data_IF_610125165882
#
_entry.id   IF_610125165882
#
_cell.length_a   1.000
_cell.length_b   1.000
_cell.length_c   1.000
_cell.angle_alpha   90.00
_cell.angle_beta   90.00
_cell.angle_gamma   90.00
#
_symmetry.space_group_name_H-M   'P 1'
#
loop_
_entity.id
_entity.type
_entity.pdbx_description
1 polymer ?
#
# COMPACT_ATOMS: atom_id res chain seq x y z
N UNK A 1 4.64 6.57 -9.68
CA UNK A 1 4.26 6.53 -11.17
C UNK A 1 4.39 7.98 -11.72
N UNK A 2 5.23 7.68 -13.09
CA UNK A 2 5.26 8.23 -14.13
C UNK A 2 4.19 8.15 -15.23
N UNK A 3 3.01 9.46 -15.88
CA UNK A 3 2.01 9.39 -16.51
C UNK A 3 2.60 9.97 -17.26
N UNK A 4 2.20 9.64 -18.78
CA UNK A 4 2.55 10.51 -20.39
C UNK A 4 0.93 10.69 -20.73
N UNK A 5 0.43 12.03 -20.72
CA UNK A 5 -0.39 12.18 -21.72
C UNK A 5 -0.48 12.79 -23.27
N UNK A 6 -1.28 12.09 -24.01
CA UNK A 6 -1.32 12.65 -25.56
C UNK A 6 -2.29 12.72 -26.10
N UNK A 7 -2.79 14.11 -26.07
CA UNK A 7 -4.42 14.51 -26.59
C UNK A 7 -4.15 15.44 -28.20
N UNK A 8 -4.88 14.87 -29.33
CA UNK A 8 -4.52 15.82 -29.77
C UNK A 8 -3.26 15.65 -30.37
N UNK A 9 -2.67 14.80 -31.04
CA UNK A 9 -1.15 15.06 -31.70
C UNK A 9 -0.02 15.53 -31.13
N UNK A 10 -0.22 16.33 -30.17
CA UNK A 10 0.46 16.82 -28.94
C UNK A 10 1.35 16.45 -27.71
N UNK A 11 2.50 15.79 -27.74
CA UNK A 11 3.09 15.49 -26.33
C UNK A 11 2.78 16.38 -25.09
N UNK A 12 2.07 16.11 -24.43
CA UNK A 12 2.18 16.81 -22.90
C UNK A 12 3.78 16.77 -21.97
N UNK A 13 3.97 17.30 -21.20
CA UNK A 13 4.72 16.91 -20.41
C UNK A 13 4.66 15.27 -19.44
N UNK A 14 6.19 15.17 -18.74
CA UNK A 14 5.50 13.77 -17.84
C UNK A 14 4.94 14.29 -16.69
N UNK A 15 3.84 13.49 -15.99
CA UNK A 15 3.51 14.02 -14.55
C UNK A 15 3.62 12.41 -13.58
N UNK A 16 3.97 13.25 -12.61
CA UNK A 16 4.18 12.59 -11.41
C UNK A 16 2.43 12.16 -10.94
N UNK A 17 2.47 10.78 -10.43
CA UNK A 17 1.11 10.17 -10.04
C UNK A 17 1.33 9.68 -8.60
N UNK A 18 1.15 9.86 -7.36
CA UNK A 18 1.01 9.95 -6.58
C UNK A 18 -0.12 9.14 -5.63
N UNK A 19 -0.40 7.75 -5.32
CA UNK A 19 -1.12 6.62 -5.02
C UNK A 19 -1.27 7.18 -3.38
N UNK A 20 -2.47 7.25 -2.77
CA UNK A 20 -3.13 7.45 -1.61
C UNK A 20 -2.77 6.91 -0.44
N UNK A 21 -2.42 5.53 -0.92
CA UNK A 21 -1.68 4.35 0.10
C UNK A 21 -0.40 4.58 0.66
N UNK A 22 0.41 5.48 -0.17
CA UNK A 22 1.91 5.96 -0.36
C UNK A 22 2.29 7.45 0.34
N UNK A 23 1.26 8.22 0.39
CA UNK A 23 1.08 9.43 0.83
C UNK A 23 -0.12 10.06 1.25
N UNK A 24 0.68 10.46 2.65
CA UNK A 24 -0.82 11.23 3.14
C UNK A 24 -0.46 12.52 2.86
N UNK A 25 -2.02 13.52 2.91
CA UNK A 25 -2.08 14.87 2.81
C UNK A 25 -2.33 15.32 4.34
N UNK A 26 -1.01 16.10 5.28
CA UNK A 26 -1.41 16.86 6.14
C UNK A 26 -2.18 17.78 6.46
N UNK A 27 -2.71 18.71 7.43
CA UNK A 27 -3.82 19.52 7.69
C UNK A 27 -3.32 20.73 7.13
N UNK A 28 -2.24 20.79 6.50
CA UNK A 28 -2.10 22.26 5.89
C UNK A 28 -2.08 22.08 4.18
N UNK A 29 -2.14 20.90 3.66
CA UNK A 29 -2.46 20.09 2.65
C UNK A 29 -0.82 20.06 1.54
N UNK A 30 0.26 19.59 2.91
CA UNK A 30 1.64 19.07 2.11
C UNK A 30 1.38 17.28 2.02
N UNK A 31 2.04 17.14 1.19
CA UNK A 31 2.06 15.70 1.17
C UNK A 31 3.36 15.16 2.16
N UNK A 32 2.90 13.66 2.72
CA UNK A 32 4.16 13.11 3.57
C UNK A 32 4.00 11.44 3.48
N UNK A 33 5.00 10.82 3.50
CA UNK A 33 5.38 9.52 3.60
C UNK A 33 3.99 9.16 4.15
N UNK A 34 3.15 7.95 3.43
CA UNK A 34 2.50 7.40 4.65
C UNK A 34 2.69 6.65 5.25
N UNK A 35 2.34 6.77 6.60
CA UNK A 35 2.70 5.83 7.90
C UNK A 35 1.19 5.29 7.89
N UNK A 36 1.50 3.65 7.33
CA UNK A 36 0.63 2.48 7.91
C UNK A 36 0.45 1.85 9.54
N UNK A 37 -0.02 2.54 10.16
CA UNK A 37 -0.32 1.60 12.00
C UNK A 37 -1.16 1.22 11.88
N UNK A 38 -1.01 -0.31 13.23
CA UNK A 38 -1.95 -1.08 13.56
C UNK A 38 -1.46 -0.93 14.91
N UNK A 39 -2.34 -0.68 16.00
CA UNK A 39 -2.80 -0.70 17.13
C UNK A 39 -3.19 -1.85 17.85
N UNK A 40 -2.43 -3.08 17.99
CA UNK A 40 -2.15 -4.20 18.74
C UNK A 40 -2.70 -4.54 20.05
N UNK A 41 -3.79 -4.86 20.15
CA UNK A 41 -4.29 -5.08 21.73
C UNK A 41 -4.51 -6.74 21.92
N UNK A 42 -5.33 -7.04 23.55
CA UNK A 42 -5.67 -8.28 23.36
C UNK A 42 -7.04 -8.43 23.08
N UNK A 43 -7.92 -7.21 23.68
CA UNK A 43 -9.67 -7.47 23.30
C UNK A 43 -9.80 -5.97 23.14
N UNK A 44 -10.49 -5.15 21.92
CA UNK A 44 -10.99 -3.89 22.01
C UNK A 44 -11.94 -3.51 22.66
N UNK A 45 -12.56 -4.63 23.59
CA UNK A 45 -13.72 -4.67 24.63
C UNK A 45 -13.05 -3.93 25.63
N UNK A 46 -11.65 -4.05 26.04
CA UNK A 46 -10.45 -3.90 27.06
C UNK A 46 -9.68 -2.18 27.37
N UNK A 47 -10.11 -2.15 25.96
CA UNK A 47 -9.72 -0.64 25.68
C UNK A 47 -10.48 0.68 26.20
N UNK A 48 -9.84 1.90 26.41
CA UNK A 48 -10.37 3.57 26.93
C UNK A 48 -10.91 3.78 25.14
N UNK A 49 -12.14 4.55 25.75
CA UNK A 49 -13.07 5.11 24.80
C UNK A 49 -12.45 5.65 23.53
N UNK A 50 -11.28 6.23 23.36
CA UNK A 50 -10.25 7.05 22.99
C UNK A 50 -9.48 5.95 21.82
N UNK A 51 -9.20 4.67 21.90
CA UNK A 51 -8.36 3.43 21.34
C UNK A 51 -8.82 4.11 19.74
N UNK A 52 -10.08 4.16 19.25
CA UNK A 52 -10.39 3.99 17.97
C UNK A 52 -10.75 5.45 17.84
N UNK A 53 -10.18 6.34 18.00
CA UNK A 53 -9.76 8.12 17.92
C UNK A 53 -8.50 7.78 16.17
N UNK A 54 -9.35 8.46 15.31
CA UNK A 54 -8.44 8.36 13.94
C UNK A 54 -7.98 6.66 13.51
N UNK A 55 -8.69 5.74 13.67
CA UNK A 55 -8.36 4.20 13.65
C UNK A 55 -9.65 3.19 13.48
N UNK A 56 -9.55 2.04 12.66
CA UNK A 56 -10.92 1.13 12.32
C UNK A 56 -10.34 0.09 13.17
N UNK A 57 -11.37 -0.75 13.70
CA UNK A 57 -11.27 -2.10 14.74
C UNK A 57 -11.08 -2.95 13.78
N UNK A 58 -9.96 -3.53 13.58
CA UNK A 58 -9.58 -4.61 12.63
C UNK A 58 -8.95 -5.93 13.21
N UNK A 59 -9.59 -6.48 13.73
CA UNK A 59 -9.63 -7.61 14.66
C UNK A 59 -9.75 -7.34 16.18
N UNK A 60 -9.10 -8.06 16.81
CA UNK A 60 -8.14 -7.89 18.23
C UNK A 60 -7.33 -6.57 18.28
N UNK A 61 -7.37 -5.79 17.07
CA UNK A 61 -6.32 -4.21 17.42
C UNK A 61 -7.05 -3.33 16.34
N UNK A 62 -6.57 -2.23 16.26
CA UNK A 62 -7.30 -1.20 15.42
C UNK A 62 -6.42 -0.55 14.37
N UNK A 63 -6.29 -0.49 13.39
CA UNK A 63 -5.71 0.34 11.70
C UNK A 63 -5.94 1.44 11.37
N UNK A 64 -4.96 2.42 10.86
CA UNK A 64 -5.59 3.89 10.72
C UNK A 64 -5.90 3.26 9.20
N UNK A 65 -6.14 4.61 8.46
CA UNK A 65 -6.87 4.93 6.71
C UNK A 65 -5.53 4.27 6.02
N UNK A 66 -4.27 4.31 6.56
CA UNK A 66 -3.52 4.29 5.79
C UNK A 66 -2.98 2.47 5.53
N UNK A 67 -3.49 1.70 6.50
CA UNK A 67 -3.40 0.25 7.31
C UNK A 67 -4.76 -0.21 6.85
N UNK A 68 -5.57 0.46 5.80
CA UNK A 68 -6.60 -0.63 5.29
C UNK A 68 -6.37 -1.78 5.14
N UNK A 69 -7.49 -2.34 5.08
CA UNK A 69 -7.38 -4.14 5.01
C UNK A 69 -6.52 -4.81 5.38
N UNK A 70 -5.45 -4.53 6.76
CA UNK A 70 -4.65 -5.38 7.74
C UNK A 70 -5.71 -5.38 8.71
N UNK A 71 -5.48 -6.97 9.20
CA UNK A 71 -6.34 -7.80 10.61
C UNK A 71 -5.40 -7.78 11.33
N UNK A 72 -6.03 -8.31 12.40
CA UNK A 72 -4.94 -8.87 13.59
C UNK A 72 -6.15 -9.58 14.25
N UNK A 73 -5.34 -10.82 14.61
CA UNK A 73 -5.99 -11.85 15.23
C UNK A 73 -5.38 -12.66 16.25
N UNK A 74 -6.00 -12.83 17.33
CA UNK A 74 -4.80 -13.54 18.84
C UNK A 74 -5.09 -14.93 18.33
N UNK A 75 -4.33 -15.72 18.08
CA UNK A 75 -4.39 -17.22 17.90
C UNK A 75 -3.61 -17.97 18.97
N UNK A 76 -2.87 -17.53 19.97
CA UNK A 76 -3.06 -17.96 21.46
C UNK A 76 -3.09 -16.50 22.62
N UNK A 77 -2.33 -17.50 23.71
CA UNK A 77 -2.23 -16.68 24.84
C UNK A 77 -0.80 -15.97 24.39
N UNK A 78 -0.48 -14.62 24.54
CA UNK A 78 0.48 -14.40 23.46
C UNK A 78 1.16 -14.28 22.34
N UNK A 79 0.55 -14.88 21.63
CA UNK A 79 0.61 -15.17 20.33
C UNK A 79 -0.66 -14.14 19.22
N UNK A 80 -0.31 -13.42 18.53
CA UNK A 80 -1.27 -12.75 17.43
C UNK A 80 -0.45 -12.59 16.07
N UNK A 81 -1.33 -12.42 14.96
CA UNK A 81 -1.16 -12.42 13.56
C UNK A 81 -1.86 -11.45 13.30
N UNK A 82 -1.07 -10.46 12.40
CA UNK A 82 -1.51 -9.58 11.96
C UNK A 82 -1.21 -10.09 10.21
N UNK A 83 -2.48 -9.48 8.98
CA UNK A 83 -2.77 -10.52 7.96
C UNK A 83 -2.77 -8.76 7.25
N UNK A 84 -2.60 -9.18 5.87
CA UNK A 84 -2.59 -8.22 4.74
C UNK A 84 -1.60 -6.88 4.85
N UNK A 85 -0.28 -7.18 5.86
CA UNK A 85 0.61 -6.05 5.32
C UNK A 85 1.69 -6.82 4.84
N UNK A 86 3.10 -6.60 4.12
CA UNK A 86 4.17 -6.50 3.73
C UNK A 86 5.40 -6.64 4.79
N UNK A 87 4.88 -6.98 5.98
CA UNK A 87 5.87 -6.54 7.26
C UNK A 87 5.79 -5.22 7.76
N UNK A 88 6.86 -5.17 8.90
CA UNK A 88 7.05 -4.34 9.43
C UNK A 88 7.51 -3.11 8.31
N UNK A 89 8.14 -1.87 8.66
CA UNK A 89 7.92 -0.59 8.40
C UNK A 89 9.41 -0.66 8.16
N UNK A 90 10.14 -0.27 6.60
CA UNK A 90 11.89 -0.46 6.41
C UNK A 90 12.53 0.51 6.92
N UNK A 91 11.83 1.88 7.50
CA UNK A 91 12.64 3.09 7.85
C UNK A 91 12.32 3.43 9.08
N UNK A 92 12.54 4.17 9.83
CA UNK A 92 12.23 4.93 11.10
C UNK A 92 11.61 3.75 12.11
N UNK A 93 10.66 3.88 12.98
CA UNK A 93 9.78 3.36 13.96
C UNK A 93 9.45 2.17 13.21
N UNK A 94 9.89 0.97 14.11
CA UNK A 94 7.95 -0.36 13.79
C UNK A 94 7.74 -0.62 15.09
N UNK A 95 8.14 -0.56 16.31
CA UNK A 95 7.37 -1.05 17.20
C UNK A 95 7.20 0.04 18.50
N UNK A 96 6.30 -0.01 18.85
CA UNK A 96 5.92 0.66 20.21
C UNK A 96 5.91 -0.33 21.20
N UNK A 97 6.09 -0.09 22.27
CA UNK A 97 5.62 -1.51 23.59
C UNK A 97 4.99 -0.34 24.81
N UNK A 98 4.11 -0.40 25.29
CA UNK A 98 3.49 0.06 26.20
C UNK A 98 4.33 0.27 27.24
N UNK A 99 4.60 1.62 28.18
CA UNK A 99 5.40 1.86 29.36
C UNK A 99 4.40 2.52 30.66
N UNK A 100 4.53 1.81 31.52
CA UNK A 100 4.24 2.11 32.85
C UNK A 100 4.97 3.96 32.87
N UNK A 101 3.74 4.52 34.05
CA UNK A 101 4.74 5.90 34.59
C UNK A 101 6.09 6.13 34.76
N UNK A 102 6.63 5.34 34.73
CA UNK A 102 8.52 5.35 35.20
C UNK A 102 9.26 5.28 33.48
N UNK A 103 8.89 4.87 32.72
CA UNK A 103 9.03 4.35 31.46
C UNK A 103 9.18 2.92 31.45
N UNK A 104 9.08 2.05 32.20
CA UNK A 104 9.24 0.65 32.27
C UNK A 104 8.21 0.12 31.04
N UNK A 105 9.15 -0.42 30.37
CA UNK A 105 8.17 -1.79 29.00
C UNK A 105 7.67 -2.68 30.00
N UNK A 106 6.15 -2.82 29.67
CA UNK A 106 5.14 -3.79 30.28
C UNK A 106 5.70 -5.00 29.71
N UNK A 107 5.95 -5.61 29.46
CA UNK A 107 6.05 -6.79 28.12
C UNK A 107 7.55 -6.38 27.42
N UNK A 108 7.88 -7.61 27.18
CA UNK A 108 8.67 -8.24 25.67
C UNK A 108 8.23 -8.66 24.60
N UNK A 109 8.45 -8.15 23.69
CA UNK A 109 7.87 -8.52 21.87
C UNK A 109 8.61 -8.80 21.14
N UNK A 110 8.18 -10.68 20.91
CA UNK A 110 9.21 -10.46 19.52
C UNK A 110 8.26 -10.44 18.20
N UNK A 111 8.80 -9.98 17.28
CA UNK A 111 8.06 -10.15 16.02
C UNK A 111 8.40 -11.50 14.99
N UNK A 112 8.19 -11.72 14.23
CA UNK A 112 8.72 -11.90 12.91
C UNK A 112 7.96 -12.41 11.86
N UNK A 113 8.64 -11.80 10.59
CA UNK A 113 8.17 -11.43 9.21
C UNK A 113 7.94 -12.68 8.34
N UNK A 114 6.98 -13.25 8.03
CA UNK A 114 7.08 -14.54 7.44
C UNK A 114 6.71 -14.05 5.58
N UNK A 115 7.56 -15.31 4.75
CA UNK A 115 7.89 -14.72 3.21
C UNK A 115 6.68 -14.22 2.59
N UNK A 116 5.35 -14.20 3.52
CA UNK A 116 3.86 -13.52 2.66
C UNK A 116 3.58 -12.34 3.28
N UNK A 117 4.67 -11.61 3.91
CA UNK A 117 4.18 -10.16 4.48
C UNK A 117 3.71 -10.32 6.25
N UNK A 118 2.75 -11.81 6.51
CA UNK A 118 2.15 -11.78 7.76
C UNK A 118 3.26 -11.61 8.76
N UNK A 119 2.83 -10.76 10.10
CA UNK A 119 3.73 -10.56 11.04
C UNK A 119 2.94 -11.55 12.23
N UNK A 120 3.73 -12.34 12.36
CA UNK A 120 3.31 -12.89 14.23
C UNK A 120 3.97 -12.12 15.27
N UNK A 121 3.27 -11.73 16.23
CA UNK A 121 4.01 -11.23 17.20
C UNK A 121 3.52 -12.01 18.60
N UNK A 122 4.68 -12.38 19.22
CA UNK A 122 4.66 -12.96 20.63
C UNK A 122 4.92 -11.73 21.24
N UNK A 123 4.23 -12.18 22.60
CA UNK A 123 4.23 -11.25 23.62
C UNK A 123 4.36 -12.36 25.38
N UNK A 124 5.49 -11.52 25.75
CA UNK A 124 6.00 -12.25 27.12
C UNK A 124 6.24 -11.31 28.11
N UNK A 125 6.21 -12.37 29.12
CA UNK A 125 6.93 -11.41 30.69
C UNK A 125 8.28 -10.78 30.65
N UNK A 126 8.76 -10.08 30.73
CA UNK A 126 10.12 -9.99 30.63
C UNK A 126 10.97 -10.62 32.02
N UNK A 127 11.73 -11.39 31.76
CA UNK A 127 12.75 -12.09 32.18
C UNK A 127 13.60 -11.43 31.87
N UNK A 128 14.86 -11.39 33.45
CA UNK A 128 16.10 -10.96 33.22
C UNK A 128 16.82 -12.04 33.35
N UNK A 129 18.11 -12.00 32.33
CA UNK A 129 18.84 -12.93 32.76
C UNK A 129 20.09 -12.79 33.20
N UNK A 130 20.14 -13.29 34.39
CA UNK A 130 21.45 -12.53 35.38
C UNK A 130 22.98 -13.17 34.85
N UNK A 131 22.93 -13.83 33.74
CA UNK A 131 24.53 -14.02 33.48
C UNK A 131 24.68 -13.11 32.33
N UNK A 132 23.91 -13.08 31.16
CA UNK A 132 24.00 -11.97 30.11
C UNK A 132 23.56 -10.68 30.39
N UNK A 133 22.81 -10.16 31.77
CA UNK A 133 22.45 -9.00 31.60
C UNK A 133 21.40 -8.37 30.35
N UNK A 134 20.86 -9.15 30.27
CA UNK A 134 19.99 -9.23 28.99
C UNK A 134 18.15 -9.25 29.11
N UNK A 135 17.38 -8.73 28.81
CA UNK A 135 16.14 -9.14 28.65
C UNK A 135 15.59 -10.17 27.62
N UNK A 136 15.46 -10.97 28.41
CA UNK A 136 14.96 -12.33 27.51
C UNK A 136 13.38 -12.57 27.32
N UNK A 137 12.81 -13.09 26.53
CA UNK A 137 11.47 -14.03 26.72
C UNK A 137 11.15 -14.62 27.58
N UNK A 138 10.25 -14.16 28.77
CA UNK A 138 9.91 -15.05 29.36
C UNK A 138 8.36 -16.20 29.64
N UNK A 139 7.84 -16.32 30.01
CA UNK A 139 6.02 -16.62 29.94
C UNK A 139 5.88 -16.00 28.95
N UNK A 140 5.13 -16.80 28.50
CA UNK A 140 4.09 -15.97 27.48
C UNK A 140 2.85 -15.38 28.01
N UNK A 141 2.63 -14.05 27.40
CA UNK A 141 1.63 -13.08 28.24
C UNK A 141 0.88 -12.38 27.50
N UNK A 142 -0.50 -12.35 27.47
CA UNK A 142 -1.30 -11.39 26.64
C UNK A 142 -1.04 -9.68 27.17
N UNK A 143 -1.37 -9.10 26.06
CA UNK A 143 -0.99 -7.64 26.09
C UNK A 143 -2.04 -7.66 27.31
N UNK A 144 -1.74 -6.31 27.76
CA UNK A 144 -2.54 -5.99 29.46
C UNK A 144 -3.42 -4.88 28.83
N UNK A 145 -4.10 -5.32 29.78
CA UNK A 145 -5.76 -4.59 29.46
C UNK A 145 -5.79 -2.98 29.64
N UNK A 146 -6.53 -2.61 29.05
CA UNK A 146 -5.89 -0.82 28.71
C UNK A 146 -5.20 -0.45 27.85
N UNK A 147 -4.36 -1.39 27.42
CA UNK A 147 -2.86 -0.76 27.08
C UNK A 147 -3.20 -1.61 25.41
N UNK A 148 -1.79 -0.93 24.73
CA UNK A 148 -1.52 -1.70 23.08
C UNK A 148 -0.40 -1.32 22.70
N UNK A 149 0.20 -2.04 21.62
CA UNK A 149 1.53 -2.33 21.07
C UNK A 149 1.24 -1.12 19.70
N UNK A 150 1.35 -0.08 19.60
CA UNK A 150 1.82 0.34 18.10
C UNK A 150 2.82 -0.39 17.09
N UNK A 151 2.44 -1.06 16.16
CA UNK A 151 3.18 -1.99 14.78
C UNK A 151 3.08 -0.84 13.71
N UNK A 152 3.87 -0.14 13.23
CA UNK A 152 4.11 0.31 11.87
C UNK A 152 4.55 -0.29 10.64
N UNK A 153 3.61 -0.85 9.81
CA UNK A 153 3.87 -1.85 8.70
C UNK A 153 4.24 -1.08 7.14
N UNK A 154 4.71 -2.17 6.47
CA UNK A 154 4.97 -1.79 5.12
C UNK A 154 3.38 -2.33 4.43
N UNK A 155 2.67 -1.37 3.86
CA UNK A 155 1.83 -1.89 3.18
C UNK A 155 1.95 -1.99 1.20
N UNK A 156 1.12 -3.09 0.82
CA UNK A 156 2.23 -3.11 -0.78
C UNK A 156 1.10 -1.83 -0.95
N UNK A 157 1.92 -1.36 -2.44
CA UNK A 157 1.40 -0.51 -3.47
C UNK A 157 0.25 -0.88 -4.11
N UNK A 158 -0.64 -0.12 -4.03
CA UNK A 158 -2.23 -1.12 -5.10
C UNK A 158 -1.75 -1.31 -6.85
N UNK A 159 -1.91 -2.31 -7.50
CA UNK A 159 -1.45 -2.69 -8.01
C UNK A 159 -1.64 -1.80 -9.74
N UNK A 160 -0.23 -1.22 -9.87
CA UNK A 160 -0.54 -0.67 -10.88
C UNK A 160 -1.23 -1.21 -12.49
N UNK A 161 -2.31 -0.34 -12.90
CA UNK A 161 -2.95 -1.41 -14.10
C UNK A 161 -2.32 -1.31 -15.20
N UNK A 162 -1.22 -2.06 -15.32
CA UNK A 162 -0.68 -2.39 -16.56
C UNK A 162 -1.04 -2.44 -17.91
N UNK A 163 -1.11 -2.00 -18.57
CA UNK A 163 -2.02 -1.53 -20.10
C UNK A 163 -0.71 -2.14 -21.07
N UNK A 164 0.24 -3.13 -21.05
CA UNK A 164 1.33 -3.56 -22.10
C UNK A 164 0.97 -4.63 -22.88
N UNK A 165 -0.20 -4.72 -23.44
CA UNK A 165 -0.63 -5.61 -24.02
C UNK A 165 -1.74 -5.51 -25.52
N UNK A 166 -0.96 -4.35 -26.30
CA UNK A 166 -1.70 -4.19 -27.85
C UNK A 166 -0.92 -3.88 -28.85
N UNK A 167 0.31 -4.72 -29.06
CA UNK A 167 1.32 -4.50 -29.85
C UNK A 167 1.63 -5.64 -30.59
N UNK A 168 0.33 -6.75 -31.17
CA UNK A 168 0.81 -7.85 -31.94
C UNK A 168 -0.70 -7.56 -32.76
N UNK A 169 -0.82 -7.09 -33.66
CA UNK A 169 -1.26 -7.54 -35.36
C UNK A 169 -1.24 -6.82 -36.43
N UNK A 170 -0.25 -6.93 -37.12
CA UNK A 170 0.31 -6.17 -38.12
C UNK A 170 0.68 -7.32 -39.75
N UNK A 171 -0.63 -8.16 -39.72
CA UNK A 171 -0.64 -8.79 -40.95
C UNK A 171 -2.12 -9.34 -41.36
N UNK A 172 -2.90 -9.38 -42.32
CA UNK A 172 -2.11 -9.33 -43.19
C UNK A 172 -3.14 -8.52 -44.67
N UNK A 173 -2.16 -8.27 -45.87
CA UNK A 173 -3.07 -8.12 -47.03
C UNK A 173 -4.02 -7.82 -47.72
N UNK A 174 -4.08 -6.75 -48.64
CA UNK A 174 -5.25 -6.26 -49.65
C UNK A 174 -4.73 -5.96 -50.74
N UNK A 175 -4.33 -6.74 -51.64
CA UNK A 175 -4.08 -6.16 -53.23
C UNK A 175 -4.83 -7.05 -54.14
N UNK A 176 -5.32 -5.98 -55.26
CA UNK A 176 -6.44 -6.47 -56.48
C UNK A 176 -6.48 -5.02 -57.25
N UNK A 177 -6.51 -4.82 -58.20
CA UNK A 177 -6.75 -4.05 -59.09
C UNK A 177 -7.67 -3.61 -60.31
N UNK A 178 -8.34 -2.98 -60.76
CA UNK A 178 -9.13 -2.69 -62.51
C UNK A 178 -9.01 -1.78 -63.25
N UNK A 179 -9.43 -2.26 -64.79
CA UNK A 179 -9.15 -1.36 -65.46
C UNK A 179 -9.67 -1.81 -66.48
N UNK A 180 -10.21 -0.55 -68.28
CA UNK A 180 -9.59 0.36 -67.99
C UNK A 180 -10.29 1.86 -68.35
N UNK A 181 -11.20 2.70 -69.05
CA UNK A 181 -10.81 2.43 -70.71
C UNK A 181 -11.07 4.43 -71.49
N UNK A 182 -10.57 4.14 -72.41
CA UNK A 182 -10.47 5.53 -73.09
C UNK A 182 -10.94 6.69 -73.36
N UNK A 183 -10.89 7.41 -74.43
CA UNK A 183 -11.63 8.36 -75.37
C UNK A 183 -12.08 9.36 -75.55
N UNK A 184 -11.90 10.49 -75.91
CA UNK A 184 -11.68 11.65 -76.75
C UNK A 184 -13.08 12.53 -77.02
N UNK A 185 -12.81 14.26 -76.65
CA UNK A 185 -13.83 14.63 -77.36
C UNK A 185 -13.08 15.65 -77.79
N UNK A 186 -12.69 16.24 -79.59
CA UNK A 186 -11.91 17.44 -79.73
C UNK A 186 -13.41 18.17 -80.12
N UNK A 187 -13.09 19.76 -80.20
CA UNK A 187 -13.52 20.66 -80.68
C UNK A 187 -12.91 22.09 -80.65
N UNK A 188 -12.40 22.35 -81.80
CA UNK A 188 -11.64 23.90 -82.18
C UNK A 188 -12.98 24.87 -82.56
N UNK A 189 -13.25 25.89 -82.37
CA UNK A 189 -13.83 26.63 -82.89
C UNK A 189 -13.40 28.08 -83.51
N UNK A 190 -12.83 28.83 -84.55
CA UNK A 190 -12.06 29.92 -84.83
C UNK A 190 -12.84 31.19 -84.50
N UNK A 191 -12.67 32.20 -83.94
CA UNK A 191 -12.90 33.67 -85.04
C UNK A 191 -13.83 33.27 -86.47
N UNK A 192 -14.74 34.78 -86.57
CA UNK A 192 -14.18 36.07 -86.92
C UNK A 192 -14.87 37.17 -86.21
N UNK A 193 -14.66 38.50 -86.10
CA UNK A 193 -15.30 39.27 -85.70
C UNK A 193 -14.44 41.01 -85.92
N UNK A 194 -14.00 41.30 -87.34
CA UNK A 194 -13.84 42.80 -87.45
C UNK A 194 -12.71 43.13 -87.56
#
# INVERSE_FOLDING_TARGET
MCVHSRRGGVNNGWFNVLLSNQYTIDANGFYKSASPILRLANSNDSMPDNYLDGFESAGCGAVNNEAAGVTAERRETGVYLVIGALGLAESGWTIEIPQDVNGNRLCFVETETSENGDITVRVSKRQFDVETGNVIAGEPMDIPDGRWIDLRLSMPAMPESDQSAVDESADTSAEAASVATDVDSSTAESEPGI
#
